data_IF_419359734160
#
_entry.id   IF_419359734160
#
_cell.length_a   1.000
_cell.length_b   1.000
_cell.length_c   1.000
_cell.angle_alpha   90.00
_cell.angle_beta   90.00
_cell.angle_gamma   90.00
#
_symmetry.space_group_name_H-M   'P 1'
#
loop_
_entity.id
_entity.type
_entity.pdbx_description
1 polymer ?
#
# COMPACT_ATOMS: atom_id res chain seq x y z
N UNK A 1 -18.61 -31.22 -13.10
CA UNK A 1 -17.65 -30.26 -12.86
C UNK A 1 -17.00 -31.15 -12.57
N UNK A 2 -15.48 -30.96 -13.51
CA UNK A 2 -13.81 -31.72 -13.14
C UNK A 2 -13.55 -31.02 -11.82
N UNK A 3 -12.76 -31.89 -11.21
CA UNK A 3 -12.26 -30.83 -9.97
C UNK A 3 -10.98 -30.09 -10.32
N UNK A 4 -10.94 -28.73 -9.69
CA UNK A 4 -9.34 -27.95 -9.83
C UNK A 4 -8.40 -28.64 -9.54
N UNK A 5 -7.72 -28.98 -10.23
CA UNK A 5 -6.32 -29.35 -9.81
C UNK A 5 -5.77 -28.76 -8.42
N UNK A 6 -4.96 -29.29 -7.44
CA UNK A 6 -4.22 -28.64 -6.34
C UNK A 6 -2.83 -28.16 -7.12
N UNK A 7 -2.76 -26.92 -6.28
CA UNK A 7 -1.48 -26.24 -6.79
C UNK A 7 -0.37 -27.09 -6.37
N UNK A 8 0.85 -26.98 -6.93
CA UNK A 8 1.95 -28.17 -6.53
C UNK A 8 2.75 -27.32 -5.00
N UNK A 9 2.54 -28.64 -3.65
CA UNK A 9 3.44 -28.08 -2.91
C UNK A 9 4.26 -27.23 -2.72
N UNK A 10 4.17 -25.92 -2.04
CA UNK A 10 5.34 -24.81 -1.70
C UNK A 10 6.35 -25.61 -0.96
N UNK A 11 7.58 -25.81 -1.43
CA UNK A 11 8.37 -26.13 -0.30
C UNK A 11 9.01 -24.80 0.26
N UNK A 12 9.05 -24.53 0.99
CA UNK A 12 9.58 -23.27 1.84
C UNK A 12 10.61 -23.39 2.46
N UNK A 13 11.82 -23.33 2.87
CA UNK A 13 12.92 -23.85 3.01
C UNK A 13 13.13 -23.12 4.94
N UNK A 14 13.13 -24.23 6.03
CA UNK A 14 12.73 -23.44 7.43
C UNK A 14 14.22 -22.65 7.84
N UNK A 15 13.81 -21.24 7.76
CA UNK A 15 15.02 -20.26 8.41
C UNK A 15 14.89 -20.08 9.58
N UNK A 16 15.93 -19.98 10.61
CA UNK A 16 16.28 -19.18 11.70
C UNK A 16 15.96 -17.74 11.83
N UNK A 17 15.71 -16.73 10.78
CA UNK A 17 16.14 -15.46 10.79
C UNK A 17 14.14 -14.72 10.83
N UNK A 18 14.02 -13.60 11.78
CA UNK A 18 13.15 -12.82 11.63
C UNK A 18 13.63 -11.78 11.25
N UNK A 19 12.30 -10.99 11.16
CA UNK A 19 12.43 -9.23 10.72
C UNK A 19 11.56 -8.62 11.52
N UNK A 20 11.41 -7.36 11.53
CA UNK A 20 10.55 -6.80 12.45
C UNK A 20 9.97 -5.90 10.88
N UNK A 21 8.90 -5.89 10.74
CA UNK A 21 7.77 -5.51 9.91
C UNK A 21 7.01 -3.74 9.99
N UNK A 22 7.35 -2.59 9.66
CA UNK A 22 6.29 -1.93 9.57
C UNK A 22 5.72 -1.18 8.44
N UNK A 23 3.95 -0.54 8.43
CA UNK A 23 3.55 -0.18 7.68
C UNK A 23 3.46 0.95 7.82
N UNK A 24 3.91 1.74 6.63
CA UNK A 24 4.03 3.44 5.75
C UNK A 24 2.86 3.61 5.52
N UNK A 25 1.64 4.20 5.83
CA UNK A 25 0.61 5.16 5.10
C UNK A 25 0.95 5.43 4.09
N UNK A 26 1.14 5.36 2.92
CA UNK A 26 1.94 6.28 1.71
C UNK A 26 0.36 7.54 1.19
N UNK A 27 -0.49 7.76 2.23
CA UNK A 27 -1.56 8.58 1.61
C UNK A 27 -1.89 8.26 0.23
N UNK A 28 -1.50 7.58 -0.66
CA UNK A 28 -1.70 7.16 -2.22
C UNK A 28 -3.69 6.31 -1.69
N UNK A 29 -3.93 6.57 -2.29
CA UNK A 29 -5.72 5.96 -2.43
C UNK A 29 -6.07 6.37 -3.54
N UNK A 30 -7.05 5.20 -4.55
CA UNK A 30 -7.74 5.24 -5.70
C UNK A 30 -9.29 4.75 -5.08
N UNK A 31 -9.83 5.74 -5.36
CA UNK A 31 -11.44 5.03 -4.94
C UNK A 31 -12.62 5.24 -5.79
N UNK A 32 -13.47 4.32 -6.35
CA UNK A 32 -14.21 3.85 -6.87
C UNK A 32 -13.95 2.96 -8.43
N UNK A 33 -12.74 2.34 -7.99
CA UNK A 33 -11.78 2.00 -8.96
C UNK A 33 -13.12 0.77 -9.90
N UNK A 34 -12.97 0.40 -10.89
CA UNK A 34 -13.99 -1.05 -11.56
C UNK A 34 -13.20 -2.11 -10.96
N UNK A 35 -13.84 -2.72 -9.99
CA UNK A 35 -13.73 -4.11 -9.36
C UNK A 35 -12.82 -5.37 -11.00
N UNK A 36 -13.83 -4.87 -11.62
CA UNK A 36 -13.28 -5.90 -12.92
C UNK A 36 -12.04 -6.06 -13.24
N UNK A 37 -11.00 -4.56 -13.24
CA UNK A 37 -9.81 -4.84 -13.51
C UNK A 37 -8.83 -5.34 -12.78
N UNK A 38 -9.29 -5.75 -11.27
CA UNK A 38 -8.82 -6.64 -10.50
C UNK A 38 -8.87 -8.11 -10.66
N UNK A 39 -10.61 -8.36 -10.71
CA UNK A 39 -10.97 -9.59 -10.27
C UNK A 39 -11.96 -10.27 -11.34
N UNK A 40 -12.24 -11.40 -11.60
CA UNK A 40 -12.91 -12.31 -12.56
C UNK A 40 -13.21 -13.28 -11.90
N UNK A 41 -14.40 -13.84 -11.45
CA UNK A 41 -15.65 -13.23 -12.05
C UNK A 41 -15.66 -11.85 -11.01
N UNK A 42 -16.62 -11.26 -11.06
CA UNK A 42 -17.22 -10.17 -10.88
C UNK A 42 -18.50 -10.90 -9.73
N UNK A 43 -18.20 -9.69 -8.74
CA UNK A 43 -19.05 -10.31 -6.95
C UNK A 43 -20.24 -9.37 -7.05
N UNK A 44 -21.05 -9.78 -7.26
CA UNK A 44 -22.84 -9.33 -7.03
C UNK A 44 -22.67 -7.85 -5.86
N UNK A 45 -23.19 -6.66 -6.43
CA UNK A 45 -22.87 -5.61 -5.32
C UNK A 45 -21.35 -4.89 -5.16
N UNK A 46 -20.19 -5.43 -5.74
CA UNK A 46 -18.87 -5.44 -5.39
C UNK A 46 -18.38 -4.96 -6.53
N UNK A 47 -18.71 -4.25 -7.46
CA UNK A 47 -18.97 -3.82 -9.11
C UNK A 47 -17.45 -2.37 -8.87
N UNK A 48 -17.42 -2.10 -7.93
CA UNK A 48 -16.14 -1.01 -7.42
C UNK A 48 -15.18 -1.30 -6.41
N UNK A 49 -13.70 -1.10 -6.23
CA UNK A 49 -13.24 -1.08 -5.39
C UNK A 49 -12.25 0.48 -4.70
N UNK A 50 -12.08 0.32 -3.53
CA UNK A 50 -11.61 1.27 -2.79
C UNK A 50 -9.74 0.62 -2.67
N UNK A 51 -8.89 1.10 -3.14
CA UNK A 51 -7.20 0.92 -2.84
C UNK A 51 -6.43 1.98 -2.37
N UNK A 52 -6.21 1.25 -1.25
CA UNK A 52 -4.58 1.99 -0.83
C UNK A 52 -3.43 1.61 -1.21
N UNK A 53 -2.35 2.11 -1.51
CA UNK A 53 -1.02 1.83 -1.57
C UNK A 53 -0.09 1.93 -0.17
N UNK A 54 0.41 1.18 0.31
CA UNK A 54 1.18 0.84 1.28
C UNK A 54 2.60 0.33 0.92
N UNK A 55 3.49 1.45 1.87
CA UNK A 55 5.26 1.00 1.65
C UNK A 55 5.01 0.09 3.02
N UNK A 56 6.27 -0.77 2.78
CA UNK A 56 6.82 -1.51 4.22
C UNK A 56 7.93 -1.39 4.54
N UNK A 57 8.73 -0.75 5.39
CA UNK A 57 9.73 -0.98 6.35
C UNK A 57 10.29 -2.28 6.83
N UNK A 58 11.08 -2.89 6.40
CA UNK A 58 11.41 -4.31 7.06
C UNK A 58 12.68 -3.91 7.42
N UNK A 59 12.79 -4.46 8.94
CA UNK A 59 14.17 -4.36 9.67
C UNK A 59 14.49 -6.37 9.89
N UNK A 60 16.02 -6.35 9.07
CA UNK A 60 16.50 -6.82 9.90
C UNK A 60 17.41 -6.96 11.16
N UNK A 61 17.12 -7.55 12.43
CA UNK A 61 17.94 -7.70 13.60
C UNK A 61 19.60 -7.78 12.88
N UNK A 62 20.54 -7.31 13.56
CA UNK A 62 21.95 -7.07 12.96
C UNK A 62 22.80 -5.80 13.76
N UNK A 63 23.72 -5.52 12.86
CA UNK A 63 25.07 -4.58 13.41
C UNK A 63 24.93 -2.83 12.96
N UNK A 64 23.23 -3.24 12.53
CA UNK A 64 22.72 -1.62 11.95
C UNK A 64 23.86 -0.75 10.63
N UNK A 65 23.86 -2.02 9.69
CA UNK A 65 24.60 -1.45 8.27
C UNK A 65 23.35 -0.99 7.62
N UNK A 66 23.47 -0.57 6.22
CA UNK A 66 23.11 0.15 4.87
C UNK A 66 22.26 -1.07 4.47
N UNK A 67 22.23 -2.61 4.92
CA UNK A 67 21.74 -3.13 4.29
C UNK A 67 20.58 -4.53 5.51
N UNK A 68 20.44 -3.97 6.38
CA UNK A 68 19.67 -3.88 7.74
C UNK A 68 18.22 -3.70 7.28
N UNK A 69 18.21 -2.43 6.84
CA UNK A 69 16.98 -1.93 6.88
C UNK A 69 16.56 -1.92 5.59
N UNK A 70 15.47 -1.87 4.97
CA UNK A 70 15.36 -1.70 3.68
C UNK A 70 13.72 -1.41 3.68
N UNK A 71 12.96 -0.22 2.53
CA UNK A 71 11.81 0.01 1.96
C UNK A 71 11.36 -1.31 0.77
N UNK A 72 10.04 -1.75 1.37
CA UNK A 72 9.35 -2.36 -0.19
C UNK A 72 8.07 -1.67 -0.54
N UNK A 73 8.37 -1.16 -1.92
CA UNK A 73 6.77 -0.16 -2.34
C UNK A 73 7.59 1.43 -1.78
N UNK A 74 6.84 2.10 -2.81
CA UNK A 74 6.62 3.77 -2.52
C UNK A 74 5.76 4.50 -2.91
N UNK A 75 4.73 3.70 -2.96
CA UNK A 75 3.26 4.21 -3.44
C UNK A 75 3.62 5.03 -4.64
N UNK A 76 2.59 6.00 -4.55
CA UNK A 76 2.46 6.94 -5.58
C UNK A 76 3.11 8.19 -5.82
N UNK A 77 4.12 8.73 -6.67
CA UNK A 77 4.43 9.84 -6.68
C UNK A 77 3.80 11.31 -6.49
N UNK A 78 3.90 11.72 -5.69
CA UNK A 78 3.31 13.05 -5.86
C UNK A 78 3.08 14.41 -6.77
N UNK A 79 3.93 14.30 -7.54
CA UNK A 79 4.49 14.98 -9.22
C UNK A 79 3.41 14.08 -9.85
N UNK A 80 2.80 13.15 -9.83
CA UNK A 80 1.74 12.15 -10.83
C UNK A 80 2.02 12.63 -11.96
N UNK A 81 1.14 14.13 -12.06
CA UNK A 81 0.99 14.80 -13.17
C UNK A 81 2.02 15.05 -14.28
N UNK A 82 3.52 14.77 -14.18
CA UNK A 82 4.59 15.41 -14.75
C UNK A 82 4.92 14.04 -15.66
N UNK A 83 4.47 12.63 -15.25
CA UNK A 83 4.31 11.16 -15.80
C UNK A 83 3.91 11.61 -17.53
N UNK A 84 4.26 10.48 -18.21
CA UNK A 84 3.95 10.37 -19.94
C UNK A 84 2.46 10.70 -20.26
N UNK A 85 2.45 11.81 -20.53
CA UNK A 85 0.78 11.99 -20.95
C UNK A 85 -0.21 10.98 -21.01
N UNK A 86 -0.15 9.66 -21.45
CA UNK A 86 -0.98 8.46 -21.96
C UNK A 86 -1.55 8.16 -20.21
N UNK A 87 -0.37 8.10 -19.30
CA UNK A 87 -0.50 7.52 -18.19
C UNK A 87 -1.52 8.39 -17.32
N UNK A 88 -0.86 9.75 -17.52
CA UNK A 88 -1.99 11.28 -16.77
C UNK A 88 -3.42 11.12 -17.53
N UNK A 89 -3.53 10.94 -18.76
CA UNK A 89 -4.47 10.77 -19.24
C UNK A 89 -5.23 9.88 -18.66
N UNK A 90 -4.93 8.95 -18.44
CA UNK A 90 -5.43 7.88 -18.05
C UNK A 90 -6.17 7.74 -17.04
N UNK A 91 -5.39 8.33 -15.62
CA UNK A 91 -5.80 8.81 -14.06
C UNK A 91 -6.51 10.14 -14.32
N UNK A 92 -6.91 10.73 -15.34
CA UNK A 92 -7.27 11.96 -15.33
C UNK A 92 -8.78 11.29 -15.71
N UNK A 93 -8.58 11.28 -17.00
CA UNK A 93 -10.28 10.03 -17.55
C UNK A 93 -11.10 9.11 -16.53
N UNK A 94 -10.32 8.74 -15.59
CA UNK A 94 -10.77 7.78 -14.31
C UNK A 94 -11.26 8.51 -13.75
N UNK A 95 -10.96 10.12 -13.13
CA UNK A 95 -11.70 10.39 -11.88
C UNK A 95 -11.85 9.59 -10.51
N UNK A 96 -10.47 8.77 -10.19
CA UNK A 96 -10.26 7.70 -9.21
C UNK A 96 -9.54 8.16 -7.88
N UNK A 97 -9.13 8.69 -8.42
CA UNK A 97 -7.27 9.20 -7.52
C UNK A 97 -7.77 10.40 -6.64
N UNK A 98 -7.52 9.89 -5.35
CA UNK A 98 -7.54 11.33 -4.37
C UNK A 98 -6.49 11.28 -3.60
N UNK A 99 -5.50 12.49 -3.37
CA UNK A 99 -4.57 12.66 -2.79
C UNK A 99 -4.81 13.54 -1.40
N UNK A 100 -3.82 13.42 -0.13
CA UNK A 100 -4.39 12.82 1.36
C UNK A 100 -5.46 12.24 1.86
N UNK A 101 -5.10 11.59 3.11
CA UNK A 101 -5.31 10.57 3.48
C UNK A 101 -5.67 10.54 5.09
N UNK A 102 -5.09 12.25 5.34
CA UNK A 102 -5.06 12.66 6.72
C UNK A 102 -5.98 13.99 6.29
N UNK A 103 -7.08 13.92 7.86
CA UNK A 103 -7.40 13.04 8.63
C UNK A 103 -8.06 12.07 8.63
N UNK A 104 -8.81 11.03 8.93
CA UNK A 104 -9.40 10.28 8.52
C UNK A 104 -10.22 9.69 9.28
N UNK A 105 -11.06 8.26 9.36
CA UNK A 105 -12.02 8.28 9.62
C UNK A 105 -12.26 8.01 11.18
N UNK A 106 -13.27 8.75 12.07
CA UNK A 106 -13.91 9.21 11.69
C UNK A 106 -14.33 10.79 11.62
N UNK A 107 -13.30 11.16 11.41
CA UNK A 107 -12.78 12.54 11.39
C UNK A 107 -12.88 13.13 9.69
N UNK A 108 -12.49 12.41 8.99
CA UNK A 108 -13.09 11.78 7.10
C UNK A 108 -13.75 10.91 7.03
N UNK A 109 -15.99 10.79 6.91
CA UNK A 109 -16.29 10.17 7.09
C UNK A 109 -15.89 9.43 5.73
N UNK A 110 -15.74 9.64 4.70
CA UNK A 110 -14.87 8.71 3.35
C UNK A 110 -13.83 8.53 3.43
N UNK A 111 -13.07 8.03 4.24
CA UNK A 111 -11.66 8.08 4.98
C UNK A 111 -11.77 6.29 5.14
N UNK A 112 -11.20 6.03 4.19
CA UNK A 112 -10.75 4.22 4.08
C UNK A 112 -10.22 3.60 5.19
N UNK A 113 -9.29 4.35 5.70
CA UNK A 113 -8.25 4.20 7.07
C UNK A 113 -8.85 4.60 8.47
N UNK A 114 -9.20 3.94 9.22
CA UNK A 114 -9.74 3.96 10.65
C UNK A 114 -8.66 4.75 11.25
N UNK A 115 -9.16 5.99 12.53
CA UNK A 115 -8.30 6.42 13.61
C UNK A 115 -7.47 5.68 14.24
N UNK A 116 -8.62 4.62 14.64
CA UNK A 116 -8.14 3.75 15.78
C UNK A 116 -7.11 2.97 14.79
N UNK A 117 -6.78 2.59 13.86
CA UNK A 117 -5.51 1.93 13.32
C UNK A 117 -4.16 2.34 13.29
N UNK A 118 -4.19 3.67 14.26
CA UNK A 118 -2.77 4.46 14.69
C UNK A 118 -3.12 4.85 16.22
N UNK A 119 -4.11 4.30 16.93
CA UNK A 119 -4.67 4.71 18.14
C UNK A 119 -4.00 4.20 19.31
N UNK A 120 -3.19 4.93 20.06
CA UNK A 120 -2.29 4.09 21.13
C UNK A 120 -0.73 3.75 20.45
N UNK A 121 -0.49 3.98 19.04
CA UNK A 121 0.57 3.90 18.53
C UNK A 121 1.30 5.68 18.25
N UNK A 122 2.93 4.82 18.72
CA UNK A 122 3.69 6.44 18.30
C UNK A 122 3.67 6.20 16.43
N UNK A 123 2.91 7.50 15.90
CA UNK A 123 3.11 7.87 14.75
C UNK A 123 4.69 8.54 13.80
N UNK A 124 5.48 7.67 13.58
CA UNK A 124 6.59 8.27 12.83
C UNK A 124 6.27 8.71 11.66
N UNK A 125 6.68 10.28 11.26
CA UNK A 125 7.03 10.81 10.35
C UNK A 125 8.33 10.57 9.76
N UNK A 126 8.67 9.82 8.76
CA UNK A 126 9.86 9.51 7.94
C UNK A 126 10.22 10.62 7.61
N UNK A 127 11.34 11.73 8.13
CA UNK A 127 12.14 12.78 7.39
C UNK A 127 13.57 12.21 6.45
N UNK A 128 13.08 12.35 5.39
CA UNK A 128 14.21 11.90 4.15
C UNK A 128 14.93 13.12 3.96
N UNK A 129 15.17 14.12 4.86
CA UNK A 129 15.85 14.94 4.33
C UNK A 129 16.69 15.55 5.52
N UNK A 130 16.54 14.62 6.68
CA UNK A 130 18.07 14.83 8.01
C UNK A 130 18.64 13.70 7.92
N UNK A 131 20.42 13.97 8.40
CA UNK A 131 21.00 13.33 8.57
C UNK A 131 20.96 11.82 9.33
N UNK A 132 19.78 11.72 10.17
CA UNK A 132 18.92 10.55 10.43
C UNK A 132 17.89 9.61 9.12
N UNK A 133 17.96 10.32 8.33
CA UNK A 133 17.67 9.46 7.29
C UNK A 133 17.75 7.91 7.59
N UNK A 134 17.06 6.76 7.67
CA UNK A 134 16.82 5.55 7.59
C UNK A 134 18.41 4.49 7.83
#
# INVERSE_FOLDING_TARGET
MTPCPLPPPVDIPNSPNTVEVYIIDTTSFMSGFPASTFVEPLVPGFDTINVGSYSFLIKHPGPNTKYDTMVFDLGVRKDWEILPETFVAGIKGSGWFKSNMIPAYPTVRDSHVNETAWEGRDLVEIDFKGEKSL
#
